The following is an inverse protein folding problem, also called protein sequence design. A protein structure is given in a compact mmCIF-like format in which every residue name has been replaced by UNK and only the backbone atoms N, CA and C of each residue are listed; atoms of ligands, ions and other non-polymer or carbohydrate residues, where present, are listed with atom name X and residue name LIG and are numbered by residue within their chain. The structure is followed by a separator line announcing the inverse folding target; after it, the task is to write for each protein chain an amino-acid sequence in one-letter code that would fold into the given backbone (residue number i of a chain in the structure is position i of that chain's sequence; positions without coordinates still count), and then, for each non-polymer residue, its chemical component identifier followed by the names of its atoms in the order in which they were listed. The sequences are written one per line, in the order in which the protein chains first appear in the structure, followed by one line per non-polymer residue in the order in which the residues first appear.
data_IF_786998602977
#
_entry.id   IF_786998602977
#
_cell.length_a   1.000
_cell.length_b   1.000
_cell.length_c   1.000
_cell.angle_alpha   90.00
_cell.angle_beta   90.00
_cell.angle_gamma   90.00
#
_symmetry.space_group_name_H-M   'P 1'
#
loop_
_entity.id
_entity.type
_entity.pdbx_description
1 polymer ?
#
# COMPACT_ATOMS: atom_id res chain seq x y z
N UNK A 1 -21.89 16.92 -5.54
CA UNK A 1 -20.38 17.26 -6.01
C UNK A 1 -19.25 15.99 -5.37
N UNK A 2 -18.62 15.86 -6.28
CA UNK A 2 -18.16 13.96 -5.70
C UNK A 2 -17.33 14.38 -4.43
N UNK A 3 -17.35 13.30 -3.69
CA UNK A 3 -16.59 13.08 -2.65
C UNK A 3 -15.18 11.75 -3.59
N UNK A 4 -14.79 12.05 -4.18
CA UNK A 4 -13.18 11.52 -4.60
C UNK A 4 -12.55 11.72 -3.15
N UNK A 5 -12.99 10.22 -2.75
CA UNK A 5 -11.81 9.87 -1.36
C UNK A 5 -10.72 10.02 -2.25
N UNK A 6 -9.76 10.90 -2.13
CA UNK A 6 -8.46 10.74 -1.92
C UNK A 6 -7.04 10.16 -1.70
N UNK A 7 -7.29 9.08 -1.03
CA UNK A 7 -6.61 8.22 -0.39
C UNK A 7 -5.68 7.34 -1.06
N UNK A 8 -4.36 7.79 -0.89
CA UNK A 8 -3.20 6.83 -1.69
C UNK A 8 -2.41 6.26 -0.61
N UNK A 9 -2.49 4.87 0.05
CA UNK A 9 -1.64 4.19 0.88
C UNK A 9 -0.20 3.87 -0.30
N UNK A 10 0.90 4.59 0.96
CA UNK A 10 2.16 4.22 -0.21
C UNK A 10 2.68 2.92 0.50
N UNK A 11 2.14 1.79 0.31
CA UNK A 11 2.94 0.38 0.51
C UNK A 11 4.02 1.00 -0.31
N UNK A 12 5.01 0.57 -0.12
CA UNK A 12 6.30 0.41 -1.21
C UNK A 12 6.73 1.30 -1.33
N UNK A 13 7.63 1.71 -0.57
CA UNK A 13 9.18 2.54 -1.24
C UNK A 13 9.44 2.18 -2.69
N UNK A 14 9.32 1.22 -3.31
CA UNK A 14 9.81 0.40 -4.29
C UNK A 14 8.54 -0.37 -4.66
N UNK A 15 7.72 0.87 -5.40
CA UNK A 15 6.29 -0.12 -5.84
C UNK A 15 6.28 -0.75 -7.48
N UNK A 16 7.60 -0.51 -7.67
CA UNK A 16 7.15 -1.24 -9.30
C UNK A 16 8.83 -2.89 -8.78
N UNK A 17 9.63 -2.55 -8.09
CA UNK A 17 10.86 -3.51 -7.97
C UNK A 17 10.69 -4.38 -6.61
N UNK A 18 10.45 -5.64 -6.64
CA UNK A 18 11.43 -6.43 -5.51
C UNK A 18 12.41 -6.55 -5.00
N UNK A 19 13.24 -6.15 -4.04
CA UNK A 19 14.49 -6.45 -3.99
C UNK A 19 14.71 -8.16 -3.31
N UNK A 20 15.78 -8.46 -4.55
CA UNK A 20 16.44 -9.92 -4.30
C UNK A 20 16.11 -10.21 -2.66
N UNK A 21 15.87 -11.44 -2.37
CA UNK A 21 16.14 -11.70 -0.74
C UNK A 21 15.22 -10.61 -0.15
N UNK A 22 14.07 -9.89 -0.01
CA UNK A 22 13.10 -9.30 0.65
C UNK A 22 14.01 -8.48 1.31
N UNK A 23 15.37 -8.04 0.48
CA UNK A 23 16.18 -7.07 1.48
C UNK A 23 15.22 -5.49 1.56
N UNK A 24 15.98 -4.66 2.27
CA UNK A 24 15.96 -3.42 2.33
C UNK A 24 16.43 -3.12 0.71
N UNK A 25 15.86 -1.69 0.46
CA UNK A 25 16.24 -0.88 -0.76
C UNK A 25 17.51 -0.69 -0.62
N UNK A 26 18.10 -0.63 -1.43
CA UNK A 26 19.00 0.83 -1.60
C UNK A 26 19.02 1.82 -1.78
N UNK A 27 19.78 2.68 -1.12
CA UNK A 27 19.23 4.30 -1.48
C UNK A 27 19.33 4.66 -3.01
N UNK A 28 19.98 3.93 -4.32
CA UNK A 28 19.92 4.25 -6.00
C UNK A 28 18.62 3.57 -5.96
N UNK A 29 18.30 2.54 -5.73
CA UNK A 29 16.90 1.98 -5.67
C UNK A 29 15.70 2.52 -5.89
N UNK A 30 15.79 3.60 -4.60
CA UNK A 30 14.62 4.44 -3.56
C UNK A 30 14.96 5.42 -4.75
N UNK A 31 15.97 6.29 -5.35
CA UNK A 31 16.19 7.19 -5.72
C UNK A 31 15.59 7.42 -7.46
N UNK A 32 15.92 5.95 -8.10
CA UNK A 32 15.21 5.42 -9.33
C UNK A 32 13.51 5.40 -9.00
N UNK A 33 13.25 4.89 -8.16
CA UNK A 33 11.57 4.87 -7.63
C UNK A 33 10.76 6.55 -7.23
N UNK A 34 11.47 6.93 -6.70
CA UNK A 34 10.88 8.05 -6.27
C UNK A 34 10.07 9.09 -6.84
N UNK A 35 10.76 9.49 -8.12
CA UNK A 35 10.20 9.79 -8.77
C UNK A 35 8.82 10.21 -9.22
N UNK A 36 8.16 8.73 -9.67
CA UNK A 36 6.86 8.16 -9.92
C UNK A 36 6.33 8.61 -8.96
N UNK A 37 6.51 8.34 -7.35
CA UNK A 37 6.02 8.33 -6.46
C UNK A 37 5.47 9.65 -6.44
N UNK A 38 6.54 10.65 -6.24
CA UNK A 38 6.01 12.33 -6.73
C UNK A 38 5.16 12.45 -7.64
N UNK A 39 5.10 12.16 -8.56
CA UNK A 39 4.49 12.57 -9.63
C UNK A 39 2.95 11.83 -9.31
N UNK A 40 3.10 10.45 -9.36
CA UNK A 40 1.43 10.39 -8.73
C UNK A 40 0.76 10.73 -7.71
N UNK A 41 1.34 11.13 -6.99
CA UNK A 41 1.05 12.38 -5.68
C UNK A 41 0.59 13.84 -6.17
N UNK A 42 1.76 14.05 -6.80
CA UNK A 42 1.31 15.66 -7.77
C UNK A 42 0.01 15.76 -8.91
N UNK A 43 -0.24 14.02 -9.24
CA UNK A 43 -1.01 13.83 -10.35
C UNK A 43 -2.71 13.66 -9.43
N UNK A 44 -2.48 13.01 -8.55
CA UNK A 44 -3.83 12.28 -7.59
C UNK A 44 -4.07 13.71 -6.63
N UNK A 45 -3.17 14.60 -6.30
CA UNK A 45 -3.44 15.63 -5.13
C UNK A 45 -4.43 14.63 -3.86
N UNK A 46 -3.49 14.28 -3.06
CA UNK A 46 -4.02 13.55 -2.29
C UNK A 46 -4.33 14.39 -1.01
N UNK A 47 -5.19 14.30 -0.03
CA UNK A 47 -5.42 15.25 1.28
C UNK A 47 -5.15 14.54 2.06
N UNK A 48 -4.64 13.06 2.37
CA UNK A 48 -3.94 12.20 3.25
C UNK A 48 -3.51 11.00 2.40
N UNK A 49 -2.09 10.83 3.26
CA UNK A 49 -0.98 10.06 2.52
C UNK A 49 -0.80 8.77 4.03
N UNK A 50 -0.97 7.35 3.77
CA UNK A 50 -0.59 7.01 5.06
C UNK A 50 0.30 5.99 4.45
N UNK A 51 1.54 6.41 5.27
CA UNK A 51 2.92 5.65 5.33
C UNK A 51 2.91 4.36 5.84
N UNK A 52 3.78 3.01 5.21
CA UNK A 52 3.85 1.89 5.85
C UNK A 52 4.98 1.61 6.25
N UNK A 53 5.60 1.48 7.44
CA UNK A 53 6.80 1.23 7.96
C UNK A 53 7.66 2.52 7.87
N UNK A 54 8.68 2.31 8.39
CA UNK A 54 10.13 3.15 8.61
C UNK A 54 10.26 3.81 7.15
N UNK A 55 11.06 3.36 6.02
CA UNK A 55 11.16 3.51 4.88
C UNK A 55 10.47 4.56 4.51
N UNK A 56 8.88 4.01 3.51
CA UNK A 56 8.02 5.19 3.29
C UNK A 56 7.69 6.74 4.04
N UNK A 57 7.82 6.38 5.37
CA UNK A 57 7.82 7.65 6.24
C UNK A 57 9.19 7.96 6.34
N UNK A 58 10.42 7.86 5.98
CA UNK A 58 11.80 8.39 5.84
C UNK A 58 11.47 8.92 4.77
N UNK A 59 11.19 8.84 3.65
CA UNK A 59 11.29 8.95 2.28
C UNK A 59 10.18 10.33 2.02
N UNK A 60 9.42 10.59 2.82
CA UNK A 60 8.08 11.62 2.51
C UNK A 60 7.73 12.30 3.57
N UNK A 61 8.68 12.23 4.54
CA UNK A 61 8.44 13.40 5.75
C UNK A 61 10.00 14.10 5.59
N UNK A 62 11.18 13.13 4.99
CA UNK A 62 12.15 14.18 4.40
C UNK A 62 13.29 13.99 5.87
N UNK A 63 12.61 13.31 6.94
CA UNK A 63 13.43 13.33 8.14
C UNK A 63 13.81 11.53 8.53
N UNK A 64 14.77 11.89 9.12
CA UNK A 64 15.51 10.51 9.60
C UNK A 64 14.56 9.53 10.96
N UNK A 65 13.76 10.64 11.11
CA UNK A 65 12.85 9.34 12.17
C UNK A 65 12.12 8.50 12.69
N UNK A 66 12.60 7.80 13.39
CA UNK A 66 12.27 6.37 13.41
C UNK A 66 10.94 6.25 13.36
N UNK A 67 10.18 4.86 12.88
CA UNK A 67 8.63 4.87 13.19
C UNK A 67 8.17 4.86 14.29
N UNK A 68 8.79 4.06 15.20
CA UNK A 68 8.01 4.20 16.82
C UNK A 68 7.92 5.43 17.73
N UNK A 69 8.22 6.62 16.99
CA UNK A 69 8.19 7.36 17.64
C UNK A 69 7.02 8.50 16.80
N UNK A 70 6.98 8.15 15.48
CA UNK A 70 5.97 9.03 14.95
C UNK A 70 4.99 8.23 14.28
N UNK A 71 4.73 6.62 14.50
CA UNK A 71 3.14 6.20 13.83
C UNK A 71 2.06 6.94 15.15
N UNK A 72 0.91 6.87 14.39
CA UNK A 72 -0.26 7.41 14.50
C UNK A 72 -0.19 9.16 14.86
N UNK A 73 0.85 9.87 14.70
CA UNK A 73 1.00 11.16 14.47
C UNK A 73 0.60 12.06 13.40
N UNK A 74 -0.61 12.57 12.77
CA UNK A 74 -0.38 13.35 11.55
C UNK A 74 0.70 14.54 11.53
N UNK A 75 1.27 14.39 10.45
CA UNK A 75 2.45 15.76 10.10
C UNK A 75 1.77 16.09 8.77
N UNK A 76 1.67 17.76 8.70
CA UNK A 76 1.50 18.12 7.37
C UNK A 76 2.96 19.08 6.87
N UNK A 77 3.02 18.29 5.60
CA UNK A 77 4.06 17.75 4.48
C UNK A 77 3.79 18.68 3.28
N UNK A 78 4.86 19.07 2.55
CA UNK A 78 4.60 19.39 1.35
C UNK A 78 5.05 18.27 0.14
N UNK A 79 4.47 17.67 -0.63
CA UNK A 79 4.52 16.81 -1.59
C UNK A 79 3.67 17.04 -3.00
N UNK A 80 4.73 16.52 -4.00
CA UNK A 80 4.62 17.49 -5.24
C UNK A 80 3.71 18.60 -5.48
N UNK A 81 4.32 19.30 -4.83
CA UNK A 81 3.58 20.85 -4.58
C UNK A 81 2.07 21.35 -3.79
N UNK A 82 2.11 20.64 -3.41
CA UNK A 82 0.72 20.44 -2.48
C UNK A 82 1.09 20.13 -1.25
N UNK A 83 0.19 20.83 0.03
CA UNK A 83 0.19 20.41 1.67
C UNK A 83 -0.87 18.89 1.47
N UNK A 84 -0.30 18.23 2.03
CA UNK A 84 -0.71 16.91 2.51
C UNK A 84 -0.49 17.13 3.77
N UNK A 85 -1.64 15.91 4.22
CA UNK A 85 -1.58 15.12 5.88
C UNK A 85 -0.72 13.94 5.39
N UNK A 86 0.31 13.56 5.77
CA UNK A 86 1.36 12.42 6.21
C UNK A 86 1.02 11.69 7.28
N UNK A 87 0.25 10.28 7.53
CA UNK A 87 0.06 9.70 8.51
C UNK A 87 0.74 8.58 8.44
N UNK A 88 1.89 8.51 9.15
CA UNK A 88 3.01 7.30 9.84
C UNK A 88 2.15 6.19 10.59
N UNK A 89 2.44 5.21 9.77
CA UNK A 89 1.85 3.61 10.41
C UNK A 89 3.06 2.63 10.58
N UNK A 90 2.51 1.94 11.41
CA UNK A 90 3.64 0.33 11.29
C UNK A 90 3.02 -0.32 9.56
N UNK A 91 4.42 -0.86 9.21
CA UNK A 91 4.31 -1.88 8.43
C UNK A 91 3.32 -3.17 9.03
N UNK A 92 2.77 -3.76 7.97
CA UNK A 92 1.60 -4.79 8.27
C UNK A 92 2.52 -6.08 8.79
N UNK A 93 3.64 -6.23 7.72
CA UNK A 93 4.25 -7.55 8.29
C UNK A 93 4.79 -7.25 9.63
N UNK A 94 4.64 -6.07 10.49
CA UNK A 94 5.08 -5.97 11.76
C UNK A 94 4.16 -6.74 13.16
N UNK A 95 2.54 -6.72 12.31
CA UNK A 95 1.61 -7.60 13.10
C UNK A 95 1.60 -9.09 12.50
N UNK A 96 2.54 -9.43 11.54
CA UNK A 96 3.00 -11.23 11.61
C UNK A 96 3.75 -11.61 12.60
N UNK A 97 4.85 -10.72 13.22
CA UNK A 97 5.84 -11.51 14.24
C UNK A 97 5.18 -11.38 15.29
N UNK A 98 4.39 -10.49 15.75
CA UNK A 98 3.94 -9.84 17.18
C UNK A 98 2.54 -9.38 17.25
N UNK A 99 1.59 -10.19 17.62
CA UNK A 99 0.38 -10.08 18.11
C UNK A 99 -0.21 -8.75 18.25
N UNK A 100 0.65 -8.39 19.41
CA UNK A 100 -0.01 -7.42 20.30
C UNK A 100 0.76 -5.47 19.21
N UNK A 101 1.22 -5.89 17.92
CA UNK A 101 1.17 -4.66 16.59
C UNK A 101 -0.31 -5.24 16.15
N UNK A 102 -1.27 -5.83 16.15
CA UNK A 102 -2.29 -5.70 15.21
C UNK A 102 -3.14 -4.93 16.07
N UNK A 103 -3.13 -4.51 17.64
CA UNK A 103 -4.12 -3.87 18.04
C UNK A 103 -4.05 -2.42 18.08
N UNK A 104 -2.40 -2.09 17.63
CA UNK A 104 -1.94 -0.68 17.56
C UNK A 104 -2.20 -0.50 16.30
N UNK A 105 -1.87 -1.36 15.47
CA UNK A 105 -2.35 -0.65 14.13
C UNK A 105 -4.04 -0.84 13.66
N UNK A 106 -4.45 -1.66 14.16
CA UNK A 106 -6.08 -1.30 14.30
C UNK A 106 -6.88 -0.52 14.65
N UNK A 107 -5.87 0.10 15.78
CA UNK A 107 -6.16 1.69 16.52
C UNK A 107 -5.68 2.06 15.81
N UNK A 108 -4.31 2.76 15.18
CA UNK A 108 -4.06 3.63 14.16
C UNK A 108 -4.71 3.48 12.58
N UNK A 109 -5.35 3.10 12.41
CA UNK A 109 -6.33 2.72 11.04
C UNK A 109 -7.64 3.50 11.60
N UNK A 110 -8.39 2.68 12.80
CA UNK A 110 -10.07 3.48 13.50
C UNK A 110 -9.65 4.93 13.46
N UNK A 111 -8.57 6.00 13.36
CA UNK A 111 -8.57 7.20 12.94
C UNK A 111 -8.41 7.97 12.12
N UNK A 112 -8.33 7.36 10.47
CA UNK A 112 -8.02 7.67 9.50
C UNK A 112 -9.11 8.28 8.87
N UNK A 113 -10.41 7.43 9.36
CA UNK A 113 -11.84 8.72 8.74
C UNK A 113 -12.17 9.60 9.75
N UNK A 114 -11.65 9.83 10.70
CA UNK A 114 -11.45 11.18 11.49
C UNK A 114 -10.99 12.33 10.87
N UNK A 115 -9.33 11.79 10.60
CA UNK A 115 -8.65 12.27 9.57
C UNK A 115 -8.73 13.01 8.11
N UNK A 116 -9.97 12.28 7.63
CA UNK A 116 -10.54 12.43 6.35
C UNK A 116 -11.50 13.55 6.38
N UNK A 117 -12.17 13.36 7.66
CA UNK A 117 -13.62 14.22 7.96
C UNK A 117 -14.52 13.35 7.73
N UNK A 118 -14.66 12.86 7.52
CA UNK A 118 -15.48 11.07 7.05
C UNK A 118 -16.33 11.24 8.46
N UNK A 119 -17.78 11.26 8.73
CA UNK A 119 -18.35 11.02 9.67
C UNK A 119 -18.46 9.69 9.68
N UNK A 120 -17.68 8.54 10.69
CA UNK A 120 -17.50 7.40 10.51
C UNK A 120 -19.02 6.75 11.54
N UNK A 121 -20.45 6.03 10.57
CA UNK A 121 -20.86 5.32 10.96
C UNK A 121 -20.14 4.17 10.56
N UNK A 122 -19.24 3.69 11.89
CA UNK A 122 -18.77 2.50 11.70
C UNK A 122 -20.18 1.22 11.65
N UNK A 123 -19.89 0.74 9.75
CA UNK A 123 -20.87 -0.40 9.67
C UNK A 123 -20.51 -2.05 10.12
N UNK A 124 -21.36 -2.25 11.27
CA UNK A 124 -21.06 -3.67 11.96
C UNK A 124 -20.12 -4.18 10.71
N UNK A 125 -19.32 -4.85 11.36
CA UNK A 125 -18.55 -5.93 9.95
C UNK A 125 -19.01 -6.89 9.53
N UNK A 126 -19.46 -6.27 8.26
CA UNK A 126 -20.03 -7.31 7.42
C UNK A 126 -19.45 -8.97 7.19
N UNK A 127 -19.63 -9.55 7.72
CA UNK A 127 -19.33 -11.04 7.70
C UNK A 127 -18.81 -11.49 6.51
N UNK A 128 -17.54 -11.60 6.29
CA UNK A 128 -16.86 -12.33 5.42
C UNK A 128 -17.66 -13.67 4.83
N UNK A 129 -18.67 -13.14 3.68
CA UNK A 129 -19.18 -14.68 2.96
C UNK A 129 -18.20 -14.91 2.09
N UNK A 130 -18.33 -16.33 3.11
CA UNK A 130 -17.54 -17.31 2.17
C UNK A 130 -18.04 -17.18 0.41
N UNK A 131 -17.11 -16.64 -0.73
CA UNK A 131 -17.11 -16.72 -1.95
C UNK A 131 -17.72 -18.42 -2.37
N UNK A 132 -18.29 -18.06 -3.10
CA UNK A 132 -19.31 -19.94 -3.73
C UNK A 132 -17.67 -20.16 -4.19
N UNK A 133 -17.65 -21.69 -3.84
CA UNK A 133 -16.08 -22.02 -4.49
C UNK A 133 -16.23 -22.57 -6.42
N UNK A 134 -15.37 -21.57 -6.37
CA UNK A 134 -14.69 -21.80 -8.33
C UNK A 134 -14.81 -22.74 -8.66
N UNK A 135 -16.16 -23.01 -9.10
CA UNK A 135 -16.08 -24.16 -9.95
C UNK A 135 -15.25 -24.32 -11.29
N UNK A 136 -14.27 -25.54 -11.12
CA UNK A 136 -13.23 -26.28 -11.58
C UNK A 136 -13.77 -26.06 -13.36
N UNK A 137 -13.28 -24.99 -13.92
CA UNK A 137 -13.85 -24.71 -15.55
C UNK A 137 -12.40 -25.72 -15.90
N UNK A 138 -12.45 -27.44 -16.46
CA UNK A 138 -11.51 -27.63 -17.15
C UNK A 138 -11.37 -27.46 -18.28
N UNK A 139 -10.47 -27.21 -18.55
CA UNK A 139 -9.57 -26.48 -20.15
C UNK A 139 -10.05 -27.99 -21.21
N UNK A 140 -10.87 -27.23 -22.20
CA UNK A 140 -11.13 -28.39 -23.76
C UNK A 140 -9.95 -29.47 -24.22
N UNK A 141 -11.01 -30.55 -24.51
CA UNK A 141 -10.15 -31.97 -25.15
C UNK A 141 -9.22 -31.58 -26.18
N UNK A 142 -7.50 -31.64 -26.01
CA UNK A 142 -6.98 -31.52 -27.61
C UNK A 142 -7.32 -32.31 -28.84
N UNK A 143 -7.50 -31.74 -29.64
CA UNK A 143 -7.70 -32.96 -30.94
C UNK A 143 -6.17 -33.66 -31.12
N UNK A 144 -6.32 -34.96 -31.75
CA UNK A 144 -5.31 -35.41 -31.67
C UNK A 144 -4.80 -35.32 -33.33
N UNK A 145 -3.54 -35.65 -33.25
CA UNK A 145 -2.21 -35.68 -34.61
C UNK A 145 -2.87 -35.02 -35.60
N UNK A 146 -1.62 -34.70 -36.04
CA UNK A 146 -0.92 -34.12 -37.60
C UNK A 146 0.52 -34.84 -37.48
N UNK A 147 0.66 -35.40 -37.89
CA UNK A 147 1.75 -36.32 -38.66
C UNK A 147 2.95 -35.58 -38.75
N UNK A 148 3.91 -35.80 -38.23
CA UNK A 148 5.60 -35.49 -38.73
C UNK A 148 5.85 -36.09 -40.08
N UNK A 149 6.05 -35.05 -41.24
CA UNK A 149 6.53 -35.26 -42.42
C UNK A 149 8.38 -35.21 -41.95
N UNK A 150 9.10 -36.52 -41.92
CA UNK A 150 10.50 -36.37 -42.87
C UNK A 150 10.40 -35.60 -43.75
N UNK A 151 11.77 -34.53 -44.20
CA UNK A 151 12.21 -34.38 -45.43
C UNK A 151 13.26 -33.33 -45.31
N UNK A 152 14.62 -34.01 -44.76
CA UNK A 152 16.05 -33.04 -44.66
C UNK A 152 16.30 -32.26 -43.37
#
# INVERSE_FOLDING_TARGET
MERTHNFVTAGGVVHNCRPPGNRDPQPEEIEACESHLFRQIELIRPTLVATLGNFATKLLSGKPTGITRVHGVPQRVALGGNEVTLYPLFHPAAALYTRSMLSVLEEDFRRIPELLGLTTVVPEPAAFAPEPDAEEQRPAQVPERAVQLDLF
#
